data_IF_640992406216
#
_entry.id   IF_640992406216
#
_cell.length_a   1.000
_cell.length_b   1.000
_cell.length_c   1.000
_cell.angle_alpha   90.00
_cell.angle_beta   90.00
_cell.angle_gamma   90.00
#
_symmetry.space_group_name_H-M   'P 1'
#
loop_
_entity.id
_entity.type
_entity.pdbx_description
1 polymer ?
#
# COMPACT_ATOMS: atom_id res chain seq x y z
N UNK A 1 30.23 4.90 -4.37
CA UNK A 1 30.65 4.32 -3.16
C UNK A 1 30.02 3.99 -2.04
N UNK A 2 28.87 5.09 -1.28
CA UNK A 2 28.42 4.90 -0.37
C UNK A 2 27.27 3.75 -0.52
N UNK A 3 26.46 3.97 -1.33
CA UNK A 3 25.43 2.84 -1.80
C UNK A 3 26.14 1.40 -1.72
N UNK A 4 27.22 0.73 -2.11
CA UNK A 4 27.98 -0.48 -2.36
C UNK A 4 28.73 -0.59 -0.88
N UNK A 5 28.59 0.33 0.09
CA UNK A 5 29.25 0.10 1.41
C UNK A 5 27.57 -0.41 2.31
N UNK A 6 26.69 0.74 1.90
CA UNK A 6 25.34 0.37 2.67
C UNK A 6 24.48 -1.22 2.19
N UNK A 7 25.07 -1.56 0.65
CA UNK A 7 24.45 -2.83 0.57
C UNK A 7 25.56 -3.94 0.93
N UNK A 8 26.77 -3.86 0.77
CA UNK A 8 27.93 -4.67 1.59
C UNK A 8 27.68 -4.79 2.85
N UNK A 9 27.41 -3.73 4.12
CA UNK A 9 26.43 -3.83 5.67
C UNK A 9 25.27 -4.76 5.15
N UNK A 10 24.44 -4.78 4.47
CA UNK A 10 22.89 -5.38 4.28
C UNK A 10 23.31 -6.61 4.15
N UNK A 11 24.66 -7.19 3.09
CA UNK A 11 25.13 -8.65 2.97
C UNK A 11 25.29 -9.38 4.04
N UNK A 12 25.92 -8.30 5.10
CA UNK A 12 26.79 -9.25 6.15
C UNK A 12 25.66 -9.13 7.80
N UNK A 13 26.25 -10.63 7.60
CA UNK A 13 25.04 -10.75 9.13
C UNK A 13 25.12 -10.81 10.43
N UNK A 14 26.22 -10.06 10.58
CA UNK A 14 26.94 -10.01 11.96
C UNK A 14 26.03 -8.96 12.78
N UNK A 15 25.54 -8.95 14.02
CA UNK A 15 24.45 -8.47 14.68
C UNK A 15 25.16 -6.39 15.15
N UNK A 16 26.43 -6.45 14.06
CA UNK A 16 27.12 -5.02 14.72
C UNK A 16 26.92 -4.43 13.31
N UNK A 17 26.98 -5.32 11.98
CA UNK A 17 26.55 -4.75 10.37
C UNK A 17 24.99 -4.16 10.64
N UNK A 18 24.45 -5.14 11.38
CA UNK A 18 22.83 -4.49 11.38
C UNK A 18 22.43 -3.51 12.28
N UNK A 19 22.83 -2.98 13.31
CA UNK A 19 22.88 -2.59 14.27
C UNK A 19 23.60 -1.10 13.15
N UNK A 20 24.82 -1.09 12.72
CA UNK A 20 24.89 0.23 11.82
C UNK A 20 23.89 0.26 10.75
N UNK A 21 23.51 -0.37 10.40
CA UNK A 21 22.18 -0.40 9.07
C UNK A 21 21.30 0.36 9.54
N UNK A 22 20.76 0.09 10.97
CA UNK A 22 19.88 0.35 11.66
C UNK A 22 19.75 1.94 12.06
N UNK A 23 21.46 2.47 12.75
CA UNK A 23 21.94 3.64 12.91
C UNK A 23 21.49 4.29 12.07
N UNK A 24 22.24 4.35 10.41
CA UNK A 24 22.23 4.91 9.59
C UNK A 24 21.16 5.17 8.85
N UNK A 25 19.96 4.85 9.02
CA UNK A 25 18.21 4.44 8.51
C UNK A 25 17.92 5.79 9.23
N UNK A 26 18.42 5.71 10.47
CA UNK A 26 17.96 7.35 11.41
C UNK A 26 18.47 8.18 11.51
N UNK A 27 19.89 8.30 10.87
CA UNK A 27 20.49 9.04 10.95
C UNK A 27 20.46 11.17 10.15
N UNK A 28 20.13 11.24 11.06
CA UNK A 28 19.93 12.75 10.73
C UNK A 28 20.65 13.55 10.03
N UNK A 29 20.21 14.40 8.85
CA UNK A 29 21.43 14.96 8.05
C UNK A 29 22.14 14.04 6.93
N UNK A 30 22.33 12.70 6.99
CA UNK A 30 22.81 11.81 6.17
C UNK A 30 21.46 12.22 4.90
N UNK A 31 22.30 12.07 3.65
CA UNK A 31 21.11 12.04 2.26
C UNK A 31 20.36 10.99 2.37
N UNK A 32 18.81 11.28 1.65
CA UNK A 32 17.70 10.58 2.09
C UNK A 32 18.23 9.37 1.12
N UNK A 33 18.59 9.20 -0.32
CA UNK A 33 18.49 8.17 -0.99
C UNK A 33 19.42 7.00 -0.52
N UNK A 34 20.31 7.46 0.40
CA UNK A 34 21.50 6.49 1.01
C UNK A 34 20.38 5.97 2.55
N UNK A 35 19.80 6.62 2.73
CA UNK A 35 18.69 6.20 3.89
C UNK A 35 17.75 5.66 3.39
N UNK A 36 17.31 5.85 2.37
CA UNK A 36 15.99 5.03 1.76
C UNK A 36 17.03 3.57 1.62
N UNK A 37 17.66 3.11 0.87
CA UNK A 37 18.50 2.29 0.55
C UNK A 37 18.83 1.33 1.66
N UNK A 38 19.35 2.03 2.53
CA UNK A 38 19.43 1.14 4.16
C UNK A 38 17.85 0.01 4.87
N UNK A 39 16.99 1.65 4.50
CA UNK A 39 15.40 1.16 4.79
C UNK A 39 14.99 -0.11 3.94
N UNK A 40 15.23 -0.36 2.36
CA UNK A 40 15.13 -1.01 1.54
C UNK A 40 16.07 -2.52 1.85
N UNK A 41 17.27 -2.66 2.56
CA UNK A 41 17.21 -3.08 2.57
C UNK A 41 17.24 -4.07 3.98
N UNK A 42 17.37 -3.31 5.09
CA UNK A 42 16.24 -4.20 6.41
C UNK A 42 15.32 -4.38 6.16
N UNK A 43 14.19 -3.88 5.31
CA UNK A 43 12.90 -4.49 4.77
C UNK A 43 13.19 -5.86 4.22
N UNK A 44 14.23 -6.16 3.01
CA UNK A 44 14.32 -7.37 2.30
C UNK A 44 14.68 -8.29 3.03
N UNK A 45 15.70 -8.27 4.26
CA UNK A 45 16.23 -9.41 5.36
C UNK A 45 15.20 -10.54 5.83
N UNK A 46 14.07 -10.01 5.45
CA UNK A 46 12.78 -11.06 6.27
C UNK A 46 12.55 -11.57 7.46
N UNK A 47 13.53 -10.71 8.33
CA UNK A 47 13.44 -10.70 9.76
C UNK A 47 12.75 -9.92 10.46
N UNK A 48 11.64 -10.68 11.41
CA UNK A 48 10.66 -10.09 12.48
C UNK A 48 11.15 -8.71 12.86
N UNK A 49 12.16 -8.65 13.50
CA UNK A 49 12.46 -7.69 13.98
C UNK A 49 13.20 -6.66 13.61
N UNK A 50 13.54 -6.51 11.88
CA UNK A 50 13.72 -5.44 11.22
C UNK A 50 12.11 -5.39 10.55
N UNK A 51 11.17 -5.45 10.58
CA UNK A 51 10.02 -5.40 9.84
C UNK A 51 9.80 -4.56 11.03
N UNK A 52 9.60 -5.17 12.56
CA UNK A 52 9.14 -4.02 13.95
C UNK A 52 10.19 -3.11 13.90
N UNK A 53 11.39 -2.70 13.83
CA UNK A 53 12.35 -1.66 13.65
C UNK A 53 11.67 -0.83 12.37
N UNK A 54 11.25 -0.85 11.35
CA UNK A 54 11.01 -0.32 10.23
C UNK A 54 9.64 0.14 10.59
N UNK A 55 8.94 -0.28 11.68
CA UNK A 55 7.33 -0.04 11.85
C UNK A 55 7.63 1.14 12.88
N UNK A 56 8.81 1.15 13.86
CA UNK A 56 8.69 1.98 15.05
C UNK A 56 9.42 3.62 13.98
N UNK A 57 10.11 3.10 13.39
CA UNK A 57 10.65 4.63 12.55
C UNK A 57 10.19 4.93 11.63
N UNK A 58 8.44 4.62 11.35
CA UNK A 58 8.00 5.28 10.50
C UNK A 58 6.98 6.32 11.30
N UNK A 59 6.61 6.13 12.62
CA UNK A 59 6.47 7.06 13.19
C UNK A 59 7.08 8.29 14.00
N UNK A 60 8.56 8.37 13.48
CA UNK A 60 9.52 9.30 14.00
C UNK A 60 9.78 10.32 12.93
N UNK A 61 9.51 9.23 11.65
CA UNK A 61 10.85 9.83 10.63
C UNK A 61 9.12 11.35 10.15
N UNK A 62 9.75 11.82 9.27
CA UNK A 62 9.23 12.89 8.72
C UNK A 62 8.95 13.09 7.48
N UNK A 63 10.17 12.68 7.10
CA UNK A 63 10.71 12.74 5.21
C UNK A 63 9.54 12.02 4.95
N UNK A 64 8.88 12.61 3.40
CA UNK A 64 7.79 11.65 3.47
C UNK A 64 8.38 10.70 2.51
N UNK A 65 9.61 10.58 1.81
CA UNK A 65 10.10 9.61 0.73
C UNK A 65 10.78 8.88 1.51
N UNK A 66 10.77 8.92 2.75
CA UNK A 66 11.09 7.70 3.86
C UNK A 66 10.31 7.00 4.43
N UNK A 67 8.76 7.66 4.55
CA UNK A 67 7.93 7.05 4.77
C UNK A 67 7.00 5.86 3.72
N UNK A 68 7.17 6.61 3.01
CA UNK A 68 7.14 5.89 1.33
C UNK A 68 7.99 4.86 1.13
N UNK A 69 9.44 4.68 1.51
CA UNK A 69 10.11 3.68 1.27
C UNK A 69 9.76 2.58 2.66
N UNK A 70 9.42 3.19 3.69
CA UNK A 70 9.33 1.94 4.51
C UNK A 70 7.89 1.09 4.49
N UNK A 71 6.81 1.77 3.91
CA UNK A 71 5.88 1.24 3.24
C UNK A 71 5.98 0.30 2.03
N UNK A 72 7.00 0.63 1.19
CA UNK A 72 7.35 -0.15 0.16
C UNK A 72 8.16 -1.69 0.45
N UNK A 73 9.03 -1.08 1.69
CA UNK A 73 9.64 -2.28 2.14
C UNK A 73 9.60 -3.42 2.93
N UNK A 74 8.18 -2.73 3.38
CA UNK A 74 7.40 -3.54 4.58
C UNK A 74 6.33 -4.24 3.57
N UNK A 75 6.13 -4.05 2.20
CA UNK A 75 5.01 -4.48 1.75
C UNK A 75 6.09 -5.51 1.01
N UNK A 76 6.91 -5.43 0.42
CA UNK A 76 7.98 -6.02 -0.31
C UNK A 76 8.05 -7.32 0.83
N UNK A 77 8.21 -7.08 1.87
CA UNK A 77 8.35 -8.28 2.46
C UNK A 77 7.24 -9.50 2.97
N UNK A 78 6.34 -8.64 2.37
CA UNK A 78 4.95 -9.36 2.41
C UNK A 78 4.43 -10.22 3.60
N UNK A 79 3.03 -10.98 3.32
CA UNK A 79 2.70 -11.43 4.40
C UNK A 79 1.49 -11.16 5.35
N UNK A 80 0.92 -12.41 6.29
CA UNK A 80 0.00 -11.67 7.11
C UNK A 80 0.16 -10.38 8.25
N UNK A 81 1.11 -10.14 8.14
CA UNK A 81 1.33 -9.34 9.11
C UNK A 81 2.04 -7.64 8.19
N UNK A 82 2.32 -7.85 7.24
CA UNK A 82 2.82 -6.52 6.16
C UNK A 82 1.26 -5.94 5.57
N UNK A 83 0.33 -6.74 5.39
CA UNK A 83 -1.02 -6.06 5.28
C UNK A 83 -1.98 -5.95 6.48
N UNK A 84 -1.82 -6.28 7.82
CA UNK A 84 -2.68 -5.90 9.08
C UNK A 84 -1.82 -4.43 9.16
N UNK A 85 -0.20 -4.39 8.71
CA UNK A 85 0.53 -3.11 9.21
C UNK A 85 -0.15 -2.06 8.18
N UNK A 86 0.03 -2.51 6.91
CA UNK A 86 -0.66 -1.94 5.79
C UNK A 86 -1.82 -1.13 5.98
N UNK A 87 -2.95 -1.81 6.51
CA UNK A 87 -4.11 -1.42 6.89
C UNK A 87 -4.50 -1.12 7.89
N UNK A 88 -3.40 -0.66 9.21
CA UNK A 88 -3.21 0.11 10.11
C UNK A 88 -2.83 1.77 9.54
N UNK A 89 -2.01 1.37 8.88
CA UNK A 89 -1.38 2.93 8.27
C UNK A 89 -2.84 3.62 6.97
N UNK A 90 -3.36 2.66 6.55
CA UNK A 90 -4.49 3.21 5.42
C UNK A 90 -6.35 4.03 6.47
N UNK A 91 -5.76 3.67 7.52
CA UNK A 91 -7.02 4.11 8.11
C UNK A 91 -6.53 5.17 9.54
N UNK A 92 -5.37 5.26 9.62
CA UNK A 92 -4.41 6.42 10.42
C UNK A 92 -5.45 7.49 9.79
N UNK A 93 -5.59 8.56 10.08
CA UNK A 93 -6.43 9.96 10.07
C UNK A 93 -5.23 10.77 10.31
N UNK A 94 -4.15 10.58 11.51
CA UNK A 94 -3.08 11.14 11.53
C UNK A 94 -2.21 11.22 10.85
N UNK A 95 -1.81 10.32 9.68
CA UNK A 95 -1.22 10.37 8.64
C UNK A 95 -2.05 11.48 7.21
N UNK A 96 -1.05 11.92 7.05
CA UNK A 96 -1.25 12.35 5.30
C UNK A 96 -2.02 11.54 4.45
N UNK A 97 -3.21 12.34 3.73
CA UNK A 97 -3.61 11.27 2.75
C UNK A 97 -2.96 10.81 1.74
N UNK A 98 -1.99 11.37 0.89
CA UNK A 98 -1.19 10.56 0.05
C UNK A 98 -0.11 9.45 0.73
N UNK A 99 0.12 9.17 2.22
CA UNK A 99 1.01 8.34 2.74
C UNK A 99 -0.30 7.19 2.70
N UNK A 100 -1.15 7.21 3.48
CA UNK A 100 -2.46 6.71 3.37
C UNK A 100 -2.65 5.87 2.10
N UNK A 101 -2.84 6.81 1.03
CA UNK A 101 -3.13 6.11 -0.44
C UNK A 101 -1.44 4.95 -0.69
N UNK A 102 -0.80 5.74 -0.05
CA UNK A 102 0.19 4.70 -0.98
C UNK A 102 0.12 3.35 0.02
N UNK A 103 0.21 3.11 1.27
CA UNK A 103 -0.70 1.86 2.23
C UNK A 103 -1.70 1.02 1.28
N UNK A 104 -2.80 2.02 1.49
CA UNK A 104 -3.98 1.33 -0.16
C UNK A 104 -3.35 0.55 -0.72
N UNK A 105 -2.17 1.31 -1.88
CA UNK A 105 -1.98 0.92 -3.07
C UNK A 105 -1.12 -0.53 -3.11
N UNK A 106 -0.39 -0.55 -1.81
CA UNK A 106 0.19 -1.60 -1.83
C UNK A 106 0.00 -2.59 -0.82
N UNK A 107 -1.19 -2.64 -0.19
CA UNK A 107 -2.44 -3.67 0.38
C UNK A 107 -3.32 -3.98 -0.98
N UNK A 108 -3.30 -3.13 -2.01
CA UNK A 108 -3.50 -3.45 -3.37
C UNK A 108 -3.16 -4.50 -4.20
N UNK A 109 -1.56 -3.98 -4.22
CA UNK A 109 -0.89 -5.27 -4.56
C UNK A 109 -0.49 -6.77 -3.62
N UNK A 110 -0.98 -6.87 -2.59
CA UNK A 110 -0.91 -7.60 -1.73
C UNK A 110 -1.68 -9.04 -2.35
N UNK A 111 -1.28 -10.46 -2.06
CA UNK A 111 -2.39 -11.54 -2.24
C UNK A 111 -3.28 -11.61 -1.20
N UNK A 112 -3.90 -12.32 -1.25
CA UNK A 112 -5.40 -12.17 -0.27
C UNK A 112 -5.46 -10.77 0.73
N UNK A 113 -5.53 -9.79 0.15
CA UNK A 113 -5.91 -8.23 1.04
C UNK A 113 -7.56 -7.86 0.23
N UNK A 114 -7.85 -8.77 -0.16
CA UNK A 114 -9.50 -8.34 -1.03
C UNK A 114 -10.47 -8.04 0.28
N UNK A 115 -10.34 -8.72 1.37
CA UNK A 115 -11.15 -8.13 2.48
C UNK A 115 -11.00 -7.11 2.83
N UNK A 116 -9.48 -7.00 3.39
CA UNK A 116 -9.43 -5.64 3.91
C UNK A 116 -9.64 -4.69 3.15
N UNK A 117 -9.54 -4.18 2.15
CA UNK A 117 -9.87 -3.36 1.12
C UNK A 117 -11.39 -3.14 1.29
N UNK A 118 -12.07 -4.46 0.66
CA UNK A 118 -13.77 -4.03 0.91
C UNK A 118 -14.02 -3.65 2.22
N UNK A 119 -13.45 -4.19 3.25
CA UNK A 119 -14.00 -3.49 4.58
C UNK A 119 -13.06 -1.85 4.71
N UNK A 120 -12.34 -1.62 4.11
CA UNK A 120 -12.11 -0.24 4.46
C UNK A 120 -12.62 0.41 3.59
N UNK A 121 -13.47 -0.09 2.10
CA UNK A 121 -14.21 0.98 1.46
C UNK A 121 -15.32 1.29 1.87
N UNK A 122 -16.35 0.54 2.83
CA UNK A 122 -17.37 0.34 3.62
C UNK A 122 -17.63 1.47 4.37
N UNK A 123 -16.50 1.00 5.27
CA UNK A 123 -16.24 1.94 6.33
C UNK A 123 -16.14 3.43 6.25
N UNK A 124 -14.97 3.90 4.86
CA UNK A 124 -14.65 5.31 4.54
C UNK A 124 -15.88 6.35 3.82
N UNK A 125 -15.28 7.08 4.67
CA UNK A 125 -16.31 8.68 4.44
C UNK A 125 -15.57 9.24 3.44
N UNK A 126 -13.87 9.35 3.62
CA UNK A 126 -12.80 10.32 2.67
C UNK A 126 -13.14 9.66 1.20
N UNK A 127 -13.04 10.47 -0.16
CA UNK A 127 -13.68 10.59 -1.01
C UNK A 127 -12.43 9.81 -1.61
N UNK A 128 -11.12 10.59 -1.20
CA UNK A 128 -9.64 10.17 -1.59
C UNK A 128 -9.47 9.22 -1.44
N UNK A 129 -9.99 8.43 -0.32
CA UNK A 129 -9.49 7.04 0.19
C UNK A 129 -9.99 6.63 -0.71
N UNK A 130 -11.78 6.39 -0.78
CA UNK A 130 -12.52 5.67 -1.80
C UNK A 130 -11.74 5.65 -3.00
N UNK A 131 -11.50 6.32 -3.50
CA UNK A 131 -11.01 6.18 -4.89
C UNK A 131 -9.58 5.90 -4.81
N UNK A 132 -8.88 5.54 -3.84
CA UNK A 132 -7.43 4.47 -4.17
C UNK A 132 -7.99 3.54 -3.96
N UNK A 133 -9.23 3.09 -3.32
CA UNK A 133 -9.35 2.26 -2.97
C UNK A 133 -10.05 1.48 -4.35
N UNK A 134 -10.84 2.59 -5.16
CA UNK A 134 -11.20 1.80 -6.45
C UNK A 134 -10.34 1.70 -7.60
N UNK A 135 -9.17 2.38 -7.35
CA UNK A 135 -7.83 2.02 -8.18
C UNK A 135 -7.01 0.61 -7.71
N UNK A 136 -7.27 0.45 -6.18
CA UNK A 136 -6.72 -0.70 -5.80
C UNK A 136 -7.49 -2.20 -6.45
N UNK A 137 -8.87 -2.19 -6.06
CA UNK A 137 -9.96 -2.85 -7.11
C UNK A 137 -9.20 -3.31 -8.47
N UNK A 138 -9.36 -2.29 -9.43
CA UNK A 138 -9.09 -2.31 -10.78
C UNK A 138 -7.58 -3.04 -11.01
N UNK A 139 -6.61 -3.05 -10.13
CA UNK A 139 -5.82 -3.59 -10.30
C UNK A 139 -5.25 -4.93 -10.05
N UNK A 140 -6.01 -5.65 -9.46
CA UNK A 140 -6.77 -7.16 -8.62
C UNK A 140 -7.13 -7.98 -10.06
N UNK A 141 -6.68 -8.98 -10.01
CA UNK A 141 -7.35 -10.26 -10.53
C UNK A 141 -8.08 -11.19 -9.74
N UNK A 142 -8.21 -10.65 -8.40
CA UNK A 142 -9.59 -11.54 -7.86
C UNK A 142 -11.06 -11.74 -8.11
N UNK A 143 -12.24 -12.29 -8.29
CA UNK A 143 -13.39 -11.92 -8.11
C UNK A 143 -14.09 -11.40 -7.24
N UNK A 144 -13.51 -11.57 -5.95
CA UNK A 144 -13.98 -10.17 -4.92
C UNK A 144 -13.66 -9.02 -5.00
N UNK A 145 -12.53 -8.60 -5.33
CA UNK A 145 -12.61 -7.19 -6.24
C UNK A 145 -13.23 -6.54 -6.85
N UNK A 146 -13.49 -7.41 -8.01
CA UNK A 146 -14.13 -7.31 -9.19
C UNK A 146 -15.74 -7.22 -9.04
N UNK A 147 -16.34 -7.61 -7.99
CA UNK A 147 -17.80 -8.21 -7.55
C UNK A 147 -18.01 -6.50 -6.58
N UNK A 148 -16.67 -6.27 -5.60
CA UNK A 148 -16.49 -4.75 -5.32
C UNK A 148 -16.79 -3.89 -5.95
N UNK A 149 -16.11 -3.82 -7.12
CA UNK A 149 -15.82 -2.54 -8.11
C UNK A 149 -17.60 -2.65 -8.76
N UNK A 150 -18.29 -3.36 -8.97
CA UNK A 150 -19.68 -3.56 -9.85
C UNK A 150 -20.94 -3.15 -9.33
N UNK A 151 -20.43 -3.65 -7.51
CA UNK A 151 -21.05 -3.06 -6.35
C UNK A 151 -21.04 -1.32 -6.59
N UNK A 152 -20.25 -1.01 -6.59
CA UNK A 152 -19.62 0.62 -6.43
C UNK A 152 -20.04 1.43 -7.70
N UNK A 153 -19.85 0.88 -8.85
CA UNK A 153 -20.55 1.45 -9.84
C UNK A 153 -22.16 1.18 -9.61
N UNK A 154 -23.13 0.74 -9.35
CA UNK A 154 -24.52 0.35 -9.14
C UNK A 154 -25.26 1.17 -8.06
N UNK A 155 -24.69 1.04 -7.52
CA UNK A 155 -25.03 1.49 -5.78
C UNK A 155 -24.41 2.41 -5.12
N UNK A 156 -23.24 2.87 -5.55
CA UNK A 156 -22.43 4.24 -4.42
C UNK A 156 -23.44 5.73 -4.13
N UNK A 157 -23.16 5.87 -3.24
CA UNK A 157 -24.10 7.27 -3.40
C UNK A 157 -23.36 8.67 -4.26
N UNK A 158 -22.01 8.24 -4.34
CA UNK A 158 -21.50 9.30 -4.74
C UNK A 158 -21.21 9.01 -6.28
N UNK A 159 -22.00 9.96 -7.33
CA UNK A 159 -21.86 9.51 -8.57
C UNK A 159 -20.52 9.73 -9.30
N UNK A 160 -19.36 10.35 -8.95
CA UNK A 160 -18.07 10.29 -9.27
C UNK A 160 -17.41 9.03 -9.02
N UNK A 161 -17.60 8.68 -8.09
CA UNK A 161 -17.11 7.10 -7.31
C UNK A 161 -17.97 5.80 -8.29
N UNK A 162 -18.87 5.86 -8.64
CA UNK A 162 -19.94 5.07 -9.98
C UNK A 162 -18.89 5.45 -10.82
N UNK A 163 -18.34 6.68 -11.58
CA UNK A 163 -18.49 6.69 -12.90
C UNK A 163 -16.73 6.14 -13.19
N UNK A 164 -15.99 6.33 -11.94
CA UNK A 164 -14.71 5.58 -11.91
C UNK A 164 -14.93 4.50 -11.43
N UNK A 165 -15.69 3.53 -10.96
CA UNK A 165 -15.46 1.81 -11.02
C UNK A 165 -16.15 1.47 -12.46
N UNK A 166 -16.86 2.36 -13.11
CA UNK A 166 -16.84 2.04 -14.40
C UNK A 166 -16.42 2.08 -15.05
N UNK A 167 -15.50 3.28 -15.33
CA UNK A 167 -13.81 3.04 -16.42
C UNK A 167 -13.69 2.16 -15.80
N UNK A 168 -13.43 1.79 -14.77
CA UNK A 168 -11.96 0.63 -14.40
C UNK A 168 -12.71 -0.58 -14.71
N UNK A 169 -14.03 -1.06 -14.39
CA UNK A 169 -14.74 -2.04 -14.92
C UNK A 169 -14.55 -1.77 -16.81
N UNK A 170 -14.69 -0.81 -17.22
CA UNK A 170 -14.43 -0.44 -18.60
C UNK A 170 -12.74 -1.36 -19.22
N UNK A 171 -11.94 -1.32 -18.71
CA UNK A 171 -11.23 -1.45 -18.66
C UNK A 171 -10.18 -3.25 -18.68
N UNK A 172 -11.60 -3.69 -17.68
CA UNK A 172 -11.49 -5.39 -17.07
C UNK A 172 -11.71 -6.02 -18.42
N UNK A 173 -11.63 -7.05 -17.94
CA UNK A 173 -11.50 -8.66 -19.05
C UNK A 173 -12.67 -9.37 -18.60
N UNK A 174 -13.18 -8.76 -17.62
CA UNK A 174 -14.57 -9.18 -16.58
C UNK A 174 -15.44 -9.63 -17.81
N UNK A 175 -16.07 -11.00 -18.18
CA UNK A 175 -16.79 -11.21 -19.54
C UNK A 175 -18.40 -10.54 -18.64
N UNK A 176 -18.59 -10.34 -17.52
CA UNK A 176 -19.37 -9.58 -16.60
C UNK A 176 -19.71 -8.11 -16.90
N UNK A 177 -19.21 -7.49 -17.54
CA UNK A 177 -18.65 -6.28 -18.12
C UNK A 177 -19.42 -5.91 -18.25
N UNK A 178 -20.18 -6.69 -20.09
CA UNK A 178 -20.71 -6.18 -21.05
C UNK A 178 -22.44 -6.13 -20.23
N UNK A 179 -22.95 -7.37 -19.75
CA UNK A 179 -23.98 -7.12 -19.13
C UNK A 179 -24.30 -5.98 -17.87
N UNK A 180 -23.43 -5.77 -17.20
CA UNK A 180 -23.58 -4.72 -16.08
C UNK A 180 -23.70 -3.32 -16.79
N UNK A 181 -23.41 -3.15 -17.69
CA UNK A 181 -22.73 -1.81 -18.81
C UNK A 181 -24.47 -1.78 -19.18
N UNK A 182 -25.05 -2.95 -19.69
CA UNK A 182 -26.24 -3.14 -19.94
C UNK A 182 -27.50 -2.71 -18.82
N UNK A 183 -27.18 -3.43 -17.79
CA UNK A 183 -28.18 -3.21 -16.80
C UNK A 183 -28.14 -1.71 -16.79
N UNK A 184 -27.01 -0.95 -16.27
CA UNK A 184 -26.70 0.31 -15.95
C UNK A 184 -27.70 1.55 -16.90
N UNK A 185 -27.45 0.85 -18.23
CA UNK A 185 -27.99 1.52 -19.28
C UNK A 185 -29.61 1.45 -19.11
N UNK A 186 -30.48 0.32 -19.44
CA UNK A 186 -31.63 0.38 -19.04
C UNK A 186 -32.78 0.70 -17.82
N UNK A 187 -31.79 1.19 -16.51
CA UNK A 187 -32.34 1.67 -15.48
C UNK A 187 -33.05 2.83 -15.92
N UNK A 188 -34.07 3.48 -15.47
CA UNK A 188 -34.48 4.98 -16.02
C UNK A 188 -33.84 6.07 -14.75
#
# INVERSE_FOLDING_TARGET
>A
MQDKAVFALSQNSSPRALQSLRDFAMKAGAPANLRENAIFWLGQSGKGDNVDFLKSIFRTVREESLKDKIIFSIAEAGGPAARQWLTEVAVNTGEDVEIRKKAIFWLGQSNGASSELISLYDRSTDADIKDALIFAYSQRRDRAAADKLIEIARTDKDRELRKKALFWLSQSKDPRVAEILEDILSKP
#
